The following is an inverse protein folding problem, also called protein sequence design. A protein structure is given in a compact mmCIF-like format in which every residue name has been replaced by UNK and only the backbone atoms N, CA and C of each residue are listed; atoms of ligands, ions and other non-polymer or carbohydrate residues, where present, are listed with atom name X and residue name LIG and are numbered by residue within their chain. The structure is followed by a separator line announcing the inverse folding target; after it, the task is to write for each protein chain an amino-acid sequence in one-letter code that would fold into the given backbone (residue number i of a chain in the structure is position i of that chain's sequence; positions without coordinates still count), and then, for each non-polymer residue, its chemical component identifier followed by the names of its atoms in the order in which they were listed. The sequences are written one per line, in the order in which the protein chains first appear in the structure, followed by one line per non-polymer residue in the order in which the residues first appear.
data_IF_641534152126
#
_entry.id   IF_641534152126
#
_cell.length_a   1.000
_cell.length_b   1.000
_cell.length_c   1.000
_cell.angle_alpha   90.00
_cell.angle_beta   90.00
_cell.angle_gamma   90.00
#
_symmetry.space_group_name_H-M   'P 1'
#
loop_
_entity.id
_entity.type
_entity.pdbx_description
1 polymer ?
#
# COMPACT_ATOMS: atom_id res chain seq x y z
N UNK A 1 -9.80 -4.55 25.53
CA UNK A 1 -9.58 -4.35 23.50
C UNK A 1 -7.69 -4.00 23.25
N UNK A 2 -7.53 -4.77 22.32
CA UNK A 2 -5.70 -5.00 21.87
C UNK A 2 -5.66 -4.50 20.43
N UNK A 3 -5.42 -2.79 20.65
CA UNK A 3 -4.83 -2.28 19.21
C UNK A 3 -4.10 -2.55 18.96
N UNK A 4 -3.85 -3.16 17.83
CA UNK A 4 -2.16 -3.96 17.04
C UNK A 4 -1.51 -2.52 16.74
N UNK A 5 -2.53 -1.95 15.79
CA UNK A 5 -2.07 -0.87 14.64
C UNK A 5 -3.11 0.48 14.10
N UNK A 6 -2.60 1.52 14.46
CA UNK A 6 -3.70 2.32 13.76
C UNK A 6 -2.58 3.11 12.85
N UNK A 7 -3.53 3.68 11.64
CA UNK A 7 -2.73 4.55 10.21
C UNK A 7 -4.03 5.59 10.26
N UNK A 8 -3.47 6.61 10.01
CA UNK A 8 -4.29 7.95 9.90
C UNK A 8 -4.08 8.74 8.75
N UNK A 9 -4.84 8.85 7.46
CA UNK A 9 -4.54 9.41 5.88
C UNK A 9 -6.20 9.86 5.79
N UNK A 10 -6.13 9.33 4.76
CA UNK A 10 -7.48 10.14 3.61
C UNK A 10 -8.65 8.88 5.08
N UNK A 11 -8.20 7.78 5.33
CA UNK A 11 -8.74 7.25 6.35
C UNK A 11 -8.36 6.80 7.86
N UNK A 12 -8.79 6.21 8.45
CA UNK A 12 -8.66 5.80 9.80
C UNK A 12 -8.82 4.50 9.96
N UNK A 13 -7.65 3.82 9.83
CA UNK A 13 -7.09 1.76 9.46
C UNK A 13 -7.20 1.94 11.04
N UNK A 14 -7.57 0.75 11.99
CA UNK A 14 -7.14 0.23 12.88
C UNK A 14 -7.28 -0.95 12.85
N UNK A 15 -6.15 -1.47 13.03
CA UNK A 15 -5.95 -3.03 13.33
C UNK A 15 -5.69 -3.29 15.18
N UNK A 16 -6.75 -4.56 15.09
CA UNK A 16 -6.95 -4.96 16.59
C UNK A 16 -7.38 -6.42 16.57
N UNK A 17 -6.58 -7.14 17.88
CA UNK A 17 -6.69 -8.54 18.31
C UNK A 17 -8.38 -8.29 18.11
N UNK A 18 -9.15 -9.25 17.40
CA UNK A 18 -10.44 -9.74 17.16
C UNK A 18 -11.19 -10.82 18.48
N UNK A 19 -11.58 -10.07 18.99
CA UNK A 19 -13.09 -10.79 19.35
C UNK A 19 -14.48 -9.73 19.66
N UNK A 20 -15.72 -10.53 19.89
CA UNK A 20 -16.66 -9.66 19.84
C UNK A 20 -16.67 -8.46 20.46
N UNK A 21 -16.00 -8.86 21.81
CA UNK A 21 -16.14 -7.64 22.52
C UNK A 21 -15.39 -6.13 21.68
N UNK A 22 -14.16 -6.46 21.43
CA UNK A 22 -13.47 -5.87 20.48
C UNK A 22 -14.24 -4.92 19.47
N UNK A 23 -15.16 -5.77 18.74
CA UNK A 23 -15.94 -5.76 17.66
C UNK A 23 -16.57 -4.30 18.04
N UNK A 24 -17.23 -4.83 18.67
CA UNK A 24 -18.40 -3.87 19.71
C UNK A 24 -17.58 -2.20 20.06
N UNK A 25 -17.07 -2.80 20.56
CA UNK A 25 -16.31 -1.74 21.28
C UNK A 25 -15.64 -0.25 20.25
N UNK A 26 -15.16 -1.01 19.18
CA UNK A 26 -14.83 0.04 18.12
C UNK A 26 -15.69 0.52 17.44
N UNK A 27 -16.97 -0.60 16.90
CA UNK A 27 -18.09 0.48 16.69
C UNK A 27 -18.90 1.22 16.90
N UNK A 28 -18.52 1.12 18.10
CA UNK A 28 -19.23 1.84 19.15
C UNK A 28 -18.10 3.60 19.16
N UNK A 29 -17.00 3.41 19.07
CA UNK A 29 -16.69 4.63 18.95
C UNK A 29 -16.21 5.40 17.68
N UNK A 30 -15.59 4.36 16.59
CA UNK A 30 -15.53 4.73 15.24
C UNK A 30 -17.03 4.74 13.87
N UNK A 31 -17.70 3.87 14.74
CA UNK A 31 -19.17 3.62 13.39
C UNK A 31 -18.79 2.40 13.10
N UNK A 32 -19.72 2.07 12.12
CA UNK A 32 -19.49 0.89 11.13
C UNK A 32 -18.03 0.95 10.19
N UNK A 33 -17.69 0.11 9.85
CA UNK A 33 -16.24 -0.08 8.80
C UNK A 33 -17.04 0.44 7.16
N UNK A 34 -16.56 1.23 6.59
CA UNK A 34 -16.28 2.03 5.77
C UNK A 34 -16.36 1.12 4.42
N UNK A 35 -15.29 -0.11 4.62
CA UNK A 35 -14.95 -0.96 3.73
C UNK A 35 -14.82 -2.30 4.23
N UNK A 36 -15.30 -3.23 3.35
CA UNK A 36 -14.75 -4.75 3.91
C UNK A 36 -13.96 -5.21 2.64
N UNK A 37 -12.99 -6.46 3.10
CA UNK A 37 -11.90 -7.32 2.13
C UNK A 37 -13.38 -7.29 1.03
N UNK A 38 -11.81 -6.47 -0.19
CA UNK A 38 -12.56 -6.50 -1.42
C UNK A 38 -11.70 -7.27 -2.46
N UNK A 39 -11.98 -8.27 -2.42
CA UNK A 39 -11.27 -9.55 -3.69
C UNK A 39 -11.13 -9.53 -5.07
N UNK A 40 -11.98 -8.56 -5.93
CA UNK A 40 -11.92 -8.50 -6.86
C UNK A 40 -11.62 -7.17 -7.19
N UNK A 41 -11.31 -5.89 -6.37
CA UNK A 41 -10.23 -5.05 -6.53
C UNK A 41 -9.24 -5.00 -7.60
N UNK A 42 -8.85 -3.77 -7.59
CA UNK A 42 -7.70 -4.23 -8.69
C UNK A 42 -6.69 -2.92 -7.83
N UNK A 43 -5.58 -3.29 -8.19
CA UNK A 43 -4.09 -2.35 -7.29
C UNK A 43 -4.56 -1.21 -7.44
N UNK A 44 -4.82 -0.42 -8.80
CA UNK A 44 -5.41 1.02 -9.25
C UNK A 44 -6.24 1.43 -8.30
N UNK A 45 -7.39 0.39 -8.43
CA UNK A 45 -8.48 1.16 -7.37
C UNK A 45 -8.35 1.22 -5.89
N UNK A 46 -7.78 0.13 -5.59
CA UNK A 46 -6.95 0.37 -4.26
C UNK A 46 -5.91 1.46 -3.51
N UNK A 47 -5.25 1.43 -4.68
CA UNK A 47 -3.78 2.31 -4.26
C UNK A 47 -4.47 4.02 -4.52
N UNK A 48 -5.18 4.29 -5.72
CA UNK A 48 -5.82 5.86 -5.85
C UNK A 48 -6.68 6.05 -4.69
N UNK A 49 -7.45 5.36 -4.19
CA UNK A 49 -8.21 5.17 -2.92
C UNK A 49 -7.64 5.52 -1.39
N UNK A 50 -6.07 5.29 -1.58
CA UNK A 50 -5.50 5.37 0.01
C UNK A 50 -5.74 4.21 0.40
N UNK A 51 -5.80 3.04 -0.12
CA UNK A 51 -6.41 1.46 0.87
C UNK A 51 -4.82 0.76 0.63
N UNK A 52 -3.96 1.31 1.11
CA UNK A 52 -2.38 0.86 0.95
C UNK A 52 -2.26 -0.60 1.55
N UNK A 53 -2.73 -0.72 1.75
CA UNK A 53 -2.83 -2.00 2.92
C UNK A 53 -3.31 -3.38 1.92
N UNK A 54 -4.29 -2.72 1.38
CA UNK A 54 -5.17 -3.88 0.75
C UNK A 54 -4.36 -3.93 -0.38
N UNK A 55 -4.32 -3.04 -1.20
CA UNK A 55 -3.45 -2.41 -2.50
C UNK A 55 -1.96 -3.63 -2.18
N UNK A 56 -1.44 -3.33 -1.31
CA UNK A 56 -0.56 -4.05 -1.06
C UNK A 56 -0.36 -5.66 -0.77
N UNK A 57 -1.52 -6.01 -0.23
CA UNK A 57 -1.53 -7.76 -0.46
C UNK A 57 -2.24 -8.04 -1.60
N UNK A 58 -3.21 -7.91 -2.84
CA UNK A 58 -3.40 -7.73 -4.31
C UNK A 58 -1.62 -8.26 -4.48
N UNK A 59 -0.57 -7.00 -4.27
CA UNK A 59 0.28 -7.46 -5.71
C UNK A 59 1.34 -8.14 -4.99
N UNK A 60 1.51 -8.33 -3.13
CA UNK A 60 1.99 -9.71 -2.82
C UNK A 60 1.33 -10.79 -2.97
N UNK A 61 0.79 -11.36 -3.22
CA UNK A 61 -0.47 -12.61 -3.87
C UNK A 61 0.30 -12.69 -5.65
N UNK A 62 -0.13 -11.59 -6.55
CA UNK A 62 0.46 -11.26 -7.80
C UNK A 62 1.82 -11.88 -7.50
N UNK A 63 2.81 -11.28 -6.60
CA UNK A 63 4.52 -11.17 -6.72
C UNK A 63 4.49 -13.09 -6.97
N UNK A 64 3.78 -13.29 -5.75
CA UNK A 64 3.79 -15.26 -5.83
C UNK A 64 3.96 -15.88 -6.04
N UNK A 65 3.00 -15.35 -7.73
CA UNK A 65 2.57 -16.13 -8.82
C UNK A 65 2.93 -15.70 -9.57
N UNK A 66 4.39 -14.39 -9.83
CA UNK A 66 4.97 -14.33 -11.40
C UNK A 66 6.24 -15.24 -11.17
N UNK A 67 6.11 -15.40 -12.62
CA UNK A 67 7.51 -16.28 -13.15
C UNK A 67 8.62 -15.69 -13.80
N UNK A 68 7.98 -14.36 -14.55
CA UNK A 68 9.11 -13.48 -15.22
C UNK A 68 9.85 -12.69 -14.25
N UNK A 69 11.06 -12.47 -14.05
CA UNK A 69 12.20 -11.73 -13.36
C UNK A 69 12.12 -9.90 -13.46
N UNK A 70 11.47 -9.85 -14.47
CA UNK A 70 11.30 -8.35 -14.90
C UNK A 70 9.88 -8.03 -14.24
N UNK A 71 9.26 -8.84 -14.69
CA UNK A 71 7.80 -8.02 -13.90
C UNK A 71 7.76 -8.37 -12.51
N UNK A 72 8.06 -9.60 -11.90
CA UNK A 72 8.31 -9.54 -10.06
C UNK A 72 8.98 -8.85 -9.79
N UNK A 73 9.96 -8.06 -10.60
CA UNK A 73 10.72 -7.36 -9.89
C UNK A 73 10.19 -5.56 -10.01
N UNK A 74 9.40 -5.34 -10.94
CA UNK A 74 7.99 -4.29 -11.03
C UNK A 74 7.10 -4.29 -9.69
N UNK A 75 6.50 -5.31 -9.82
CA UNK A 75 5.60 -5.91 -8.62
C UNK A 75 5.99 -5.36 -7.12
N UNK A 76 7.40 -6.14 -7.24
CA UNK A 76 8.08 -5.94 -5.72
C UNK A 76 8.27 -4.53 -5.73
N UNK A 77 8.60 -3.52 -6.48
CA UNK A 77 8.96 -1.87 -6.49
C UNK A 77 7.36 -1.23 -5.70
N UNK A 78 5.86 -1.47 -6.50
CA UNK A 78 4.65 -1.43 -6.09
C UNK A 78 4.58 -1.42 -4.89
N UNK A 79 5.00 -2.92 -4.56
CA UNK A 79 4.67 -3.32 -2.85
C UNK A 79 5.34 -2.31 -1.99
N UNK A 80 6.60 -2.37 -2.25
CA UNK A 80 7.60 -1.26 -1.75
C UNK A 80 6.92 -0.05 -1.47
N UNK A 81 6.42 0.16 -2.77
CA UNK A 81 5.64 2.08 -2.67
C UNK A 81 4.28 1.81 -1.83
N UNK A 82 3.87 0.70 -2.05
CA UNK A 82 2.33 0.64 -1.39
C UNK A 82 2.79 0.70 0.55
N UNK A 83 4.14 -0.44 1.01
CA UNK A 83 5.03 -0.33 2.21
C UNK A 83 5.33 1.08 2.75
N UNK A 84 5.40 1.76 1.78
CA UNK A 84 6.22 3.05 1.89
C UNK A 84 4.98 4.29 2.61
N UNK A 85 4.06 4.10 1.92
CA UNK A 85 2.81 4.93 2.25
C UNK A 85 2.04 4.41 3.62
N UNK A 86 1.99 3.31 3.52
CA UNK A 86 1.57 2.30 4.88
C UNK A 86 2.58 3.10 6.00
N UNK A 87 3.56 3.35 5.73
CA UNK A 87 4.69 3.91 6.86
C UNK A 87 4.56 5.34 7.10
N UNK A 88 3.92 6.13 5.94
CA UNK A 88 3.79 7.53 6.08
C UNK A 88 2.53 7.99 6.96
N UNK A 89 1.54 7.08 6.70
CA UNK A 89 0.65 7.12 7.54
C UNK A 89 0.30 6.49 8.50
N UNK A 90 1.30 6.02 9.32
CA UNK A 90 1.97 6.09 11.09
C UNK A 90 2.53 6.94 11.15
N UNK A 91 3.03 7.85 10.86
CA UNK A 91 4.01 8.91 11.27
C UNK A 91 5.33 8.58 10.54
N UNK A 92 5.79 7.70 10.34
CA UNK A 92 7.13 6.98 10.49
C UNK A 92 7.90 7.10 9.08
N UNK A 93 7.93 8.71 8.91
CA UNK A 93 8.48 9.44 7.53
C UNK A 93 10.04 8.69 7.26
N UNK A 94 11.02 8.35 8.39
CA UNK A 94 12.05 7.88 7.79
C UNK A 94 12.38 6.64 7.14
N UNK A 95 11.10 5.83 7.70
CA UNK A 95 10.95 4.16 7.40
C UNK A 95 10.28 4.26 5.69
N UNK A 96 9.20 5.38 5.79
CA UNK A 96 8.64 5.50 4.59
C UNK A 96 9.63 5.97 3.37
N UNK A 97 10.64 7.03 3.50
CA UNK A 97 11.74 7.78 2.52
C UNK A 97 12.64 6.47 2.31
N UNK A 98 12.88 5.60 3.18
CA UNK A 98 14.24 4.69 3.47
C UNK A 98 13.26 3.22 2.08
N UNK A 99 12.12 3.14 1.95
CA UNK A 99 11.23 1.79 1.55
C UNK A 99 10.97 2.82 0.34
N UNK A 100 10.72 3.78 -0.05
CA UNK A 100 10.59 4.54 -1.01
C UNK A 100 11.70 4.45 -1.89
N UNK A 101 12.73 4.98 -1.20
CA UNK A 101 14.31 4.62 -2.11
C UNK A 101 14.84 4.11 -2.77
N UNK A 102 14.40 2.65 -1.75
CA UNK A 102 14.45 1.05 -2.26
C UNK A 102 13.89 0.88 -3.78
N UNK A 103 11.98 1.17 -3.85
CA UNK A 103 11.88 1.11 -4.45
C UNK A 103 12.07 1.75 -5.74
N UNK A 104 12.31 3.21 -5.76
CA UNK A 104 12.66 3.87 -6.91
C UNK A 104 14.40 3.34 -7.51
N UNK A 105 15.22 2.32 -6.88
CA UNK A 105 16.24 1.79 -7.13
C UNK A 105 15.91 0.50 -8.04
N UNK A 106 14.93 -0.34 -7.85
CA UNK A 106 14.21 -1.16 -8.20
C UNK A 106 14.01 -1.15 -9.48
N UNK A 107 13.04 0.08 -9.84
CA UNK A 107 12.29 0.73 -10.89
C UNK A 107 13.72 1.39 -11.62
N UNK A 108 14.76 1.74 -11.39
CA UNK A 108 15.77 2.57 -12.13
C UNK A 108 16.37 1.07 -12.83
N UNK A 109 16.26 0.24 -12.32
CA UNK A 109 16.89 -0.92 -13.21
C UNK A 109 16.21 -1.72 -14.58
N UNK A 110 14.97 -0.99 -14.55
CA UNK A 110 14.00 -1.87 -15.27
C UNK A 110 13.84 -1.22 -16.60
N UNK A 111 13.54 -1.96 -17.45
CA UNK A 111 13.21 -1.57 -19.20
C UNK A 111 12.54 -0.31 -19.08
N UNK A 112 12.27 0.68 -19.74
CA UNK A 112 11.42 1.84 -20.28
C UNK A 112 10.27 1.43 -20.17
N UNK A 113 9.90 0.30 -20.65
CA UNK A 113 8.50 -0.14 -21.51
C UNK A 113 8.09 -0.48 -19.82
N UNK A 114 8.21 -0.95 -18.81
CA UNK A 114 7.77 -1.21 -17.35
C UNK A 114 7.64 -0.17 -16.61
N UNK A 115 7.81 1.23 -17.31
CA UNK A 115 7.61 2.27 -16.44
C UNK A 115 6.29 3.40 -16.96
N UNK A 116 5.53 2.78 -17.53
CA UNK A 116 3.82 3.74 -17.59
C UNK A 116 3.49 4.47 -16.94
N UNK A 117 3.42 4.16 -15.35
CA UNK A 117 2.97 5.17 -14.37
C UNK A 117 4.00 6.06 -14.01
N UNK A 118 5.34 5.99 -14.21
CA UNK A 118 6.63 7.16 -14.39
C UNK A 118 6.69 8.19 -15.03
N UNK A 119 6.05 7.58 -16.71
CA UNK A 119 5.96 8.61 -17.47
C UNK A 119 5.59 10.21 -17.39
N UNK A 120 5.66 10.50 -16.02
CA UNK A 120 5.04 11.72 -15.71
C UNK A 120 6.87 12.64 -16.00
N UNK A 121 7.08 12.82 -17.50
CA UNK A 121 7.70 14.22 -18.21
C UNK A 121 6.95 15.27 -17.36
N UNK A 122 8.13 15.44 -15.82
CA UNK A 122 7.92 16.91 -15.02
C UNK A 122 8.88 17.57 -16.34
N UNK A 123 8.20 18.13 -17.17
CA UNK A 123 8.77 19.14 -18.04
C UNK A 123 9.51 20.12 -16.92
N UNK A 124 10.81 19.65 -17.31
CA UNK A 124 11.54 21.21 -15.94
C UNK A 124 11.99 21.95 -17.47
N UNK A 125 10.86 22.52 -18.01
CA UNK A 125 11.01 23.80 -18.96
C UNK A 125 12.08 24.92 -18.12
N UNK A 126 13.19 24.08 -18.29
CA UNK A 126 14.05 25.57 -18.03
C UNK A 126 15.57 25.39 -18.96
#
# INVERSE_FOLDING_TARGET
MEVIDVRTCKYVEVDFAYSEESEKTIKSILGEQLFTDCSTCSFEELFFDFRFWESHEVLEKKWKEEKDTQKKKYIQALILISASLIKYCKGQVNVSDQLLSKALSLISELPEEFLPLLYLSIAFDT
#
